data_IF_725875650953
#
_entry.id   IF_725875650953
#
_cell.length_a   1.000
_cell.length_b   1.000
_cell.length_c   1.000
_cell.angle_alpha   90.00
_cell.angle_beta   90.00
_cell.angle_gamma   90.00
#
_symmetry.space_group_name_H-M   'P 1'
#
loop_
_entity.id
_entity.type
_entity.pdbx_description
1 polymer ?
#
# COMPACT_ATOMS: atom_id res chain seq x y z
N UNK A 1 3.12 35.34 17.85
CA UNK A 1 4.18 34.59 17.66
C UNK A 1 3.88 33.00 17.20
N UNK A 2 4.36 32.40 15.97
CA UNK A 2 3.67 31.43 15.28
C UNK A 2 4.36 30.15 15.77
N UNK A 3 3.91 29.26 16.64
CA UNK A 3 5.23 27.83 16.93
C UNK A 3 4.85 27.13 15.34
N UNK A 4 5.83 26.73 14.58
CA UNK A 4 5.69 25.86 13.87
C UNK A 4 6.65 24.73 14.40
N UNK A 5 5.79 23.84 14.29
CA UNK A 5 6.44 22.02 14.73
C UNK A 5 6.47 21.05 13.67
N UNK A 6 7.72 20.65 13.41
CA UNK A 6 8.25 19.89 12.46
C UNK A 6 7.82 18.81 13.51
N UNK A 7 7.70 17.34 12.77
CA UNK A 7 7.41 16.23 13.02
C UNK A 7 7.89 15.06 11.99
N UNK A 8 9.28 14.55 11.70
CA UNK A 8 9.67 13.52 11.18
C UNK A 8 8.17 12.17 11.11
N UNK A 9 7.88 11.90 9.50
CA UNK A 9 7.15 10.62 10.15
C UNK A 9 7.83 9.41 9.33
N UNK A 10 7.94 8.79 9.98
CA UNK A 10 8.48 7.35 10.10
C UNK A 10 7.82 6.63 8.70
N UNK A 11 8.33 6.63 7.27
CA UNK A 11 7.31 5.98 6.51
C UNK A 11 8.17 5.96 5.48
N UNK A 12 7.41 5.18 3.80
CA UNK A 12 7.69 4.84 3.20
C UNK A 12 7.73 5.80 1.98
N UNK A 13 7.89 6.39 1.28
CA UNK A 13 7.71 7.62 -0.35
C UNK A 13 7.34 6.18 -0.98
N UNK A 14 6.87 6.47 -2.08
CA UNK A 14 6.53 5.43 -2.87
C UNK A 14 6.60 6.88 -4.34
N UNK A 15 7.26 6.58 -5.41
CA UNK A 15 7.34 7.75 -6.40
C UNK A 15 6.31 6.46 -7.73
N UNK A 16 5.35 7.03 -8.39
CA UNK A 16 5.36 6.16 -9.42
C UNK A 16 5.40 7.01 -11.15
N UNK A 17 5.79 6.95 -12.12
CA UNK A 17 6.37 7.98 -13.08
C UNK A 17 5.27 7.43 -14.07
N UNK A 18 4.27 8.04 -14.34
CA UNK A 18 3.63 7.61 -15.75
C UNK A 18 3.99 8.17 -16.65
N UNK A 19 4.29 7.73 -17.48
CA UNK A 19 4.43 8.33 -19.11
C UNK A 19 3.26 8.99 -19.80
N UNK A 20 3.32 10.36 -20.44
CA UNK A 20 2.73 10.95 -21.01
C UNK A 20 1.86 10.69 -22.53
N UNK A 21 1.10 11.17 -23.01
CA UNK A 21 0.99 10.53 -24.71
C UNK A 21 2.35 11.92 -25.10
N UNK A 22 2.58 12.75 -24.56
CA UNK A 22 3.43 14.08 -24.81
C UNK A 22 4.61 14.07 -24.65
N UNK A 23 5.15 12.05 -24.43
CA UNK A 23 6.24 11.81 -24.13
C UNK A 23 6.75 12.34 -22.52
N UNK A 24 6.31 12.98 -21.90
CA UNK A 24 6.60 13.74 -20.07
C UNK A 24 6.14 12.76 -19.10
N UNK A 25 6.64 12.69 -18.34
CA UNK A 25 6.24 11.91 -16.88
C UNK A 25 5.52 12.59 -16.02
N UNK A 26 4.68 12.32 -15.46
CA UNK A 26 3.69 12.52 -14.55
C UNK A 26 3.86 11.85 -13.17
N UNK A 27 4.68 12.46 -12.11
CA UNK A 27 4.96 11.93 -10.78
C UNK A 27 3.74 11.76 -9.58
N UNK A 28 3.69 10.32 -9.32
CA UNK A 28 2.37 10.18 -8.54
C UNK A 28 2.97 10.20 -7.31
N UNK A 29 3.20 10.47 -6.07
CA UNK A 29 3.63 10.42 -4.99
C UNK A 29 2.56 9.56 -4.38
N UNK A 30 2.85 9.00 -3.41
CA UNK A 30 2.47 7.87 -2.44
C UNK A 30 3.17 7.96 -1.17
N UNK A 31 2.72 7.54 -0.30
CA UNK A 31 2.98 7.46 0.99
C UNK A 31 2.60 6.30 1.95
N UNK A 32 3.24 5.36 2.40
CA UNK A 32 3.20 4.33 3.78
C UNK A 32 3.85 5.05 4.89
N UNK A 33 2.85 4.50 6.06
CA UNK A 33 3.41 4.70 7.58
C UNK A 33 4.31 3.76 7.80
N UNK A 34 5.59 3.48 8.24
CA UNK A 34 5.85 2.51 9.03
C UNK A 34 5.86 2.51 10.31
N UNK A 35 5.20 3.41 11.39
CA UNK A 35 5.23 3.32 12.59
C UNK A 35 4.82 2.08 13.23
N UNK A 36 5.26 1.54 13.82
CA UNK A 36 4.61 0.19 14.38
C UNK A 36 2.94 -0.26 14.45
N UNK A 37 2.48 0.76 14.65
CA UNK A 37 0.64 1.00 14.75
C UNK A 37 0.21 0.36 13.46
N UNK A 38 0.99 1.25 12.04
CA UNK A 38 0.72 1.22 10.98
C UNK A 38 0.99 -0.18 10.16
N UNK A 39 1.85 -0.67 11.23
CA UNK A 39 2.91 -2.11 10.52
C UNK A 39 1.96 -2.71 10.95
N UNK A 40 1.36 -3.07 12.03
CA UNK A 40 0.26 -3.97 12.27
C UNK A 40 -1.43 -3.68 11.45
N UNK A 41 -1.81 -2.38 11.92
CA UNK A 41 -2.54 -2.64 10.78
C UNK A 41 -3.18 -2.65 9.10
N UNK A 42 -1.29 -2.80 8.61
CA UNK A 42 -0.99 -3.07 7.02
C UNK A 42 -1.08 -4.78 7.73
N UNK A 43 -0.85 -5.15 8.28
CA UNK A 43 -0.98 -6.84 8.57
C UNK A 43 -2.63 -7.16 8.54
N UNK A 44 -3.25 -6.34 9.53
CA UNK A 44 -4.58 -6.40 9.77
C UNK A 44 -5.47 -6.15 8.37
N UNK A 45 -5.26 -5.35 7.56
CA UNK A 45 -5.85 -4.64 6.32
C UNK A 45 -6.37 -5.96 5.94
N UNK A 46 -4.86 -7.24 5.33
CA UNK A 46 -5.73 -7.82 4.97
C UNK A 46 -7.37 -8.88 5.18
N UNK A 47 -7.40 -8.50 6.46
CA UNK A 47 -9.10 -9.27 6.75
C UNK A 47 -10.03 -7.95 6.18
N UNK A 48 -10.01 -7.04 6.70
CA UNK A 48 -10.66 -5.50 5.79
C UNK A 48 -11.04 -6.25 4.31
N UNK A 49 -9.90 -5.96 3.59
CA UNK A 49 -9.17 -6.19 2.16
C UNK A 49 -10.67 -7.64 1.77
N UNK A 50 -10.19 -8.86 2.54
CA UNK A 50 -11.16 -9.94 2.50
C UNK A 50 -12.52 -9.19 2.73
N UNK A 51 -12.93 -9.16 3.42
CA UNK A 51 -13.89 -8.96 3.90
C UNK A 51 -14.98 -7.73 3.25
N UNK A 52 -14.43 -7.08 2.36
CA UNK A 52 -14.84 -6.01 1.04
C UNK A 52 -14.90 -6.33 0.01
N UNK A 53 -14.02 -7.65 -0.05
CA UNK A 53 -14.06 -8.72 -1.23
C UNK A 53 -15.15 -9.61 -1.33
N UNK A 54 -15.77 -9.91 -0.06
CA UNK A 54 -17.02 -10.39 0.02
C UNK A 54 -17.90 -9.72 0.13
N UNK A 55 -18.03 -8.45 0.62
CA UNK A 55 -19.25 -7.29 -0.08
C UNK A 55 -19.53 -7.04 -1.46
N UNK A 56 -17.97 -6.95 -1.87
CA UNK A 56 -18.22 -6.77 -3.59
C UNK A 56 -19.02 -7.81 -4.51
N UNK A 57 -18.59 -9.22 -3.83
CA UNK A 57 -19.26 -10.34 -4.54
C UNK A 57 -20.80 -10.66 -4.34
N UNK A 58 -21.30 -10.07 -3.09
CA UNK A 58 -22.84 -9.97 -2.98
C UNK A 58 -23.03 -8.86 -3.95
N UNK A 59 -22.66 -7.89 -4.12
CA UNK A 59 -22.73 -6.25 -4.52
C UNK A 59 -22.93 -6.56 -6.20
N UNK A 60 -22.09 -6.97 -6.74
CA UNK A 60 -21.70 -7.55 -7.76
C UNK A 60 -21.47 -9.01 -8.27
N UNK A 61 -22.63 -10.15 -8.55
CA UNK A 61 -23.04 -11.17 -8.19
C UNK A 61 -22.43 -11.90 -9.99
N UNK A 62 -22.15 -10.71 -11.03
CA UNK A 62 -21.59 -11.26 -12.10
C UNK A 62 -20.02 -11.43 -11.95
N UNK A 63 -19.34 -11.03 -10.37
CA UNK A 63 -17.86 -11.16 -10.60
C UNK A 63 -17.67 -12.91 -10.02
N UNK A 64 -18.28 -13.91 -9.63
CA UNK A 64 -18.34 -15.25 -9.72
C UNK A 64 -19.00 -15.99 -10.28
N UNK A 65 -19.75 -15.38 -11.98
CA UNK A 65 -20.02 -16.01 -12.72
C UNK A 65 -19.67 -16.08 -14.07
N UNK A 66 -19.58 -17.10 -14.64
CA UNK A 66 -19.21 -16.88 -16.08
C UNK A 66 -19.61 -15.90 -17.23
N UNK A 67 -19.58 -15.22 -17.77
CA UNK A 67 -20.00 -14.10 -18.79
C UNK A 67 -20.61 -14.51 -19.69
N UNK A 68 -21.41 -14.43 -20.41
CA UNK A 68 -21.83 -14.93 -21.81
C UNK A 68 -20.92 -13.81 -22.89
N UNK A 69 -20.45 -14.22 -24.41
CA UNK A 69 -20.31 -13.28 -25.24
C UNK A 69 -21.45 -11.85 -25.12
N UNK A 70 -22.51 -12.20 -24.98
CA UNK A 70 -23.65 -11.56 -25.35
C UNK A 70 -24.06 -10.46 -24.17
N UNK A 71 -23.38 -11.03 -22.90
CA UNK A 71 -23.72 -10.53 -21.45
C UNK A 71 -23.32 -9.50 -21.49
N UNK A 72 -23.76 -8.56 -22.19
CA UNK A 72 -23.28 -6.63 -21.97
C UNK A 72 -22.97 -6.32 -20.23
N UNK A 73 -24.31 -6.03 -19.73
CA UNK A 73 -24.87 -5.98 -18.42
C UNK A 73 -23.41 -6.50 -17.06
N UNK A 74 -23.40 -8.07 -17.31
CA UNK A 74 -22.85 -9.13 -16.49
C UNK A 74 -21.07 -8.34 -16.54
N UNK A 75 -20.55 -8.15 -17.93
CA UNK A 75 -19.23 -7.29 -18.08
C UNK A 75 -19.60 -6.19 -17.68
N UNK A 76 -20.06 -5.22 -17.90
CA UNK A 76 -20.30 -3.65 -17.16
C UNK A 76 -20.34 -3.68 -15.08
N UNK A 77 -21.11 -5.37 -15.00
CA UNK A 77 -21.12 -5.09 -13.37
C UNK A 77 -19.66 -5.71 -12.58
N UNK A 78 -18.97 -6.57 -13.55
CA UNK A 78 -17.68 -7.27 -13.68
C UNK A 78 -16.51 -5.98 -13.38
N UNK A 79 -16.48 -5.08 -14.48
CA UNK A 79 -15.81 -3.66 -14.56
C UNK A 79 -15.83 -3.26 -13.23
N UNK A 80 -16.59 -3.05 -12.86
CA UNK A 80 -17.00 -1.88 -11.64
C UNK A 80 -16.84 -2.19 -10.53
N UNK A 81 -17.08 -3.81 -10.11
CA UNK A 81 -16.89 -4.48 -9.12
C UNK A 81 -15.72 -4.86 -8.89
N UNK A 82 -14.69 -5.17 -10.16
CA UNK A 82 -13.00 -4.85 -10.48
C UNK A 82 -12.73 -3.84 -10.09
N UNK A 83 -13.23 -2.97 -10.61
CA UNK A 83 -12.71 -1.32 -10.18
C UNK A 83 -13.12 -0.96 -8.58
N UNK A 84 -14.41 -1.24 -8.15
CA UNK A 84 -13.99 -0.56 -6.89
C UNK A 84 -13.00 -1.79 -5.86
N UNK A 85 -12.96 -2.50 -6.23
CA UNK A 85 -12.15 -3.68 -5.35
C UNK A 85 -10.61 -3.27 -5.24
N UNK A 86 -9.92 -2.82 -6.76
CA UNK A 86 -8.62 -1.87 -6.82
C UNK A 86 -9.12 -0.64 -5.82
N UNK A 87 -9.59 0.30 -6.35
CA UNK A 87 -9.47 1.10 -5.60
C UNK A 87 -9.89 0.88 -4.29
N UNK A 88 -10.38 0.05 -3.62
CA UNK A 88 -10.34 -0.11 -2.15
C UNK A 88 -9.16 -0.63 -1.79
N UNK A 89 -8.01 -1.74 -2.48
CA UNK A 89 -7.12 -2.12 -2.19
C UNK A 89 -5.86 -0.97 -1.94
N UNK A 90 -6.00 0.04 -3.08
CA UNK A 90 -4.91 1.10 -3.24
C UNK A 90 -5.40 1.94 -2.19
N UNK A 91 -6.47 2.09 -1.94
CA UNK A 91 -7.26 3.30 -0.40
C UNK A 91 -6.53 2.44 0.76
N UNK A 92 -6.40 1.39 0.91
CA UNK A 92 -6.49 0.73 2.18
C UNK A 92 -4.81 0.87 2.69
N UNK A 93 -4.06 0.35 1.76
CA UNK A 93 -2.66 0.25 1.39
C UNK A 93 -1.74 1.51 1.42
N UNK A 94 -2.21 2.47 0.29
CA UNK A 94 -1.15 3.69 0.21
C UNK A 94 -2.27 4.90 0.92
N UNK A 95 -3.56 4.99 1.07
CA UNK A 95 -3.57 5.82 1.86
C UNK A 95 -5.04 6.35 1.10
N UNK A 96 -6.00 7.26 1.79
CA UNK A 96 -7.36 7.78 0.92
C UNK A 96 -6.65 8.43 -0.42
N UNK A 97 -7.54 8.02 -1.57
CA UNK A 97 -7.36 9.06 -2.66
C UNK A 97 -6.28 8.21 -3.53
N UNK A 98 -5.43 7.47 -3.35
CA UNK A 98 -4.06 7.09 -3.87
C UNK A 98 -4.38 6.60 -5.14
N UNK A 99 -5.78 5.78 -5.12
CA UNK A 99 -6.30 5.29 -6.62
C UNK A 99 -6.67 6.17 -7.62
N UNK A 100 -7.33 7.20 -7.58
CA UNK A 100 -7.86 8.28 -7.93
C UNK A 100 -7.01 9.05 -8.58
N UNK A 101 -5.98 9.57 -7.65
CA UNK A 101 -4.42 9.71 -8.04
C UNK A 101 -3.97 9.14 -9.35
N UNK A 102 -3.63 7.95 -9.18
CA UNK A 102 -3.15 7.00 -10.62
C UNK A 102 -3.85 6.98 -11.56
N UNK A 103 -5.37 6.99 -11.20
CA UNK A 103 -6.51 6.89 -12.20
C UNK A 103 -5.99 8.55 -13.23
N UNK A 104 -6.41 9.55 -12.71
CA UNK A 104 -5.86 10.51 -13.37
C UNK A 104 -4.33 11.29 -13.26
N UNK A 105 -3.76 10.13 -13.35
CA UNK A 105 -2.30 10.13 -14.20
C UNK A 105 -2.55 9.98 -15.35
N UNK A 106 -3.52 8.72 -15.79
CA UNK A 106 -3.70 7.88 -17.13
C UNK A 106 -3.70 6.09 -17.08
N UNK A 107 -3.62 6.70 -15.21
CA UNK A 107 -3.41 4.54 -15.41
C UNK A 107 -4.93 4.00 -15.34
N UNK A 108 -5.26 3.09 -16.13
CA UNK A 108 -6.47 2.67 -16.18
C UNK A 108 -6.49 1.31 -15.49
N UNK A 109 -7.57 0.69 -15.23
CA UNK A 109 -7.65 -0.57 -14.34
C UNK A 109 -6.69 -1.59 -14.51
N UNK A 110 -6.38 -2.00 -15.92
CA UNK A 110 -5.69 -3.00 -16.25
C UNK A 110 -3.79 -2.58 -16.39
N UNK A 111 -4.00 -1.48 -15.65
CA UNK A 111 -2.71 -1.13 -15.91
C UNK A 111 -2.11 -1.15 -14.02
N UNK A 112 -3.48 -0.50 -13.38
CA UNK A 112 -3.76 -0.35 -11.92
C UNK A 112 -3.59 -1.69 -10.99
N UNK A 113 -3.99 -3.16 -12.04
CA UNK A 113 -4.07 -4.47 -11.48
C UNK A 113 -2.17 -4.87 -11.45
N UNK A 114 -1.86 -5.05 -12.28
CA UNK A 114 -0.48 -5.04 -11.91
C UNK A 114 0.49 -4.51 -11.34
N UNK A 115 0.60 -3.09 -11.24
CA UNK A 115 1.10 -2.02 -10.40
C UNK A 115 0.21 -2.57 -8.77
N UNK A 116 -0.75 -2.70 -8.61
CA UNK A 116 -0.76 -2.95 -7.53
C UNK A 116 0.48 -4.37 -6.68
N UNK A 117 0.41 -5.16 -7.58
CA UNK A 117 1.20 -6.30 -6.80
C UNK A 117 2.84 -5.45 -7.21
N UNK A 118 3.30 -4.89 -7.87
CA UNK A 118 4.68 -4.38 -8.14
C UNK A 118 4.80 -3.40 -6.44
N UNK A 119 3.78 -2.90 -6.37
CA UNK A 119 4.05 -1.85 -5.40
C UNK A 119 3.91 -2.45 -4.53
N UNK A 120 2.72 -3.76 -3.76
CA UNK A 120 3.09 -4.52 -2.87
C UNK A 120 4.54 -4.88 -2.53
N UNK A 121 4.66 -5.85 -3.43
CA UNK A 121 6.01 -6.66 -3.05
C UNK A 121 7.50 -5.56 -3.26
N UNK A 122 7.41 -4.68 -3.54
CA UNK A 122 8.81 -3.43 -3.36
C UNK A 122 8.26 -3.08 -2.00
N UNK A 123 6.88 -2.73 -1.02
CA UNK A 123 6.97 -2.23 -0.03
C UNK A 123 7.17 -3.33 0.64
N UNK A 124 6.89 -4.50 0.56
CA UNK A 124 7.11 -5.85 1.71
C UNK A 124 8.90 -5.81 1.28
N UNK A 125 9.36 -5.65 0.84
CA UNK A 125 11.07 -5.86 0.56
C UNK A 125 11.77 -4.78 1.32
N UNK A 126 11.23 -3.18 0.99
CA UNK A 126 11.44 -2.62 2.05
C UNK A 126 11.65 -2.43 3.68
N UNK A 127 9.96 -3.36 3.64
CA UNK A 127 9.46 -3.57 5.14
C UNK A 127 10.52 -4.08 5.69
N UNK A 128 11.02 -5.47 5.42
CA UNK A 128 11.67 -6.11 5.77
C UNK A 128 12.97 -6.13 5.78
N UNK A 129 13.92 -5.30 5.01
CA UNK A 129 14.54 -3.98 5.11
C UNK A 129 15.12 -3.26 6.32
N UNK A 130 14.12 -2.09 6.58
CA UNK A 130 13.62 -1.21 7.49
C UNK A 130 13.84 -2.43 9.14
N UNK A 131 12.96 -3.75 8.90
CA UNK A 131 12.68 -4.28 10.28
C UNK A 131 13.65 -4.99 10.75
N UNK A 132 14.88 -5.45 9.63
CA UNK A 132 16.05 -6.32 9.75
C UNK A 132 16.84 -5.21 10.26
N UNK A 133 17.39 -4.20 9.83
CA UNK A 133 17.99 -2.43 10.20
C UNK A 133 17.51 -2.51 12.04
N UNK A 134 16.44 -2.24 11.86
CA UNK A 134 15.66 -1.99 13.36
C UNK A 134 16.28 -2.85 14.56
N UNK A 135 16.08 -4.11 14.54
CA UNK A 135 16.59 -5.34 14.62
C UNK A 135 18.69 -5.27 15.17
N UNK A 136 18.35 -5.37 14.15
CA UNK A 136 20.55 -4.63 13.91
C UNK A 136 20.57 -3.72 14.98
N UNK A 137 20.21 -2.43 15.22
CA UNK A 137 20.15 -1.81 15.74
C UNK A 137 19.80 -2.03 17.38
N UNK A 138 18.77 -2.44 17.16
CA UNK A 138 18.59 -3.01 18.75
C UNK A 138 19.05 -4.36 19.29
N UNK A 139 19.63 -5.03 18.63
CA UNK A 139 20.90 -5.93 19.30
C UNK A 139 21.86 -5.29 19.58
N UNK A 140 22.43 -4.16 18.93
CA UNK A 140 23.71 -3.71 19.04
C UNK A 140 23.65 -2.45 20.34
N UNK A 141 22.44 -2.09 20.96
CA UNK A 141 22.26 -1.04 21.94
C UNK A 141 22.43 -2.38 22.87
N UNK A 142 21.58 -3.39 22.87
CA UNK A 142 21.09 -4.70 23.87
C UNK A 142 22.90 -5.25 24.43
N UNK A 143 23.60 -4.97 23.43
CA UNK A 143 25.33 -5.55 23.67
C UNK A 143 25.96 -4.72 24.38
N UNK A 144 25.63 -3.66 23.61
CA UNK A 144 26.63 -2.08 24.24
C UNK A 144 26.10 -1.93 25.96
N UNK A 145 24.87 -2.23 26.02
CA UNK A 145 24.29 -1.96 27.35
C UNK A 145 25.20 -3.58 28.70
N UNK A 146 24.89 -4.64 27.85
CA UNK A 146 25.32 -5.27 28.55
C UNK A 146 27.44 -5.41 28.76
N UNK A 147 28.19 -5.00 28.09
CA UNK A 147 28.99 -4.71 27.60
C UNK A 147 29.44 -3.17 28.82
N UNK A 148 28.73 -2.56 28.75
CA UNK A 148 28.82 -1.62 30.17
C UNK A 148 28.44 -1.87 31.51
N UNK A 149 27.55 -2.58 31.41
CA UNK A 149 27.30 -3.05 32.79
C UNK A 149 27.79 -3.93 33.54
N UNK A 150 28.38 -5.01 32.64
CA UNK A 150 29.75 -5.96 33.02
C UNK A 150 31.07 -5.17 33.38
N UNK A 151 31.18 -3.66 32.87
CA UNK A 151 32.48 -2.83 33.12
C UNK A 151 32.19 -1.96 34.37
N UNK A 152 30.85 -2.14 34.77
CA UNK A 152 30.60 -1.21 36.39
C UNK A 152 30.11 -2.32 37.13
N UNK A 153 30.79 -3.70 36.78
CA UNK A 153 30.44 -4.74 38.26
C UNK A 153 31.75 -5.54 38.17
N UNK A 154 33.12 -5.11 37.92
CA UNK A 154 34.58 -4.87 37.65
C UNK A 154 34.96 -3.73 39.26
#
# INVERSE_FOLDING_TARGET
MVLKFQQEVDGIPLEVAVKQLDGTNKIVSLFVSTDAESIADLMDKTDLIKAKAEELKVKYPALNKPIGDEDVEGFREVVKGATELVKANYNELFGEGAYDKLSEAGLGLLKLIPLLTDLTDGLTEELESKVAENQKKANKRRADLLIKNKKKQK
#
